data_IF_248606198260
#
_entry.id   IF_248606198260
#
_cell.length_a   1.000
_cell.length_b   1.000
_cell.length_c   1.000
_cell.angle_alpha   90.00
_cell.angle_beta   90.00
_cell.angle_gamma   90.00
#
_symmetry.space_group_name_H-M   'P 1'
#
loop_
_entity.id
_entity.type
_entity.pdbx_description
1 polymer ?
#
# COMPACT_ATOMS: atom_id res chain seq x y z
N UNK A 1 4.46 -22.57 -36.01
CA UNK A 1 4.46 -21.07 -35.12
C UNK A 1 3.32 -21.87 -34.40
N UNK A 2 4.34 -21.45 -33.25
CA UNK A 2 3.40 -22.16 -31.87
C UNK A 2 2.08 -21.75 -31.52
N UNK A 3 1.60 -22.53 -30.69
CA UNK A 3 0.15 -21.93 -30.40
C UNK A 3 0.52 -20.53 -28.82
N UNK A 4 -0.12 -20.08 -28.71
CA UNK A 4 0.01 -19.46 -27.34
C UNK A 4 0.20 -19.96 -26.24
N UNK A 5 -0.51 -21.31 -26.36
CA UNK A 5 -0.20 -22.16 -24.73
C UNK A 5 0.73 -23.28 -24.78
N UNK A 6 1.68 -22.88 -25.81
CA UNK A 6 3.14 -23.53 -26.23
C UNK A 6 4.35 -22.22 -25.61
N UNK A 7 4.07 -21.29 -25.71
CA UNK A 7 5.05 -20.62 -25.28
C UNK A 7 5.61 -20.16 -23.94
N UNK A 8 6.62 -19.89 -23.51
CA UNK A 8 7.24 -20.47 -22.27
C UNK A 8 7.03 -20.24 -21.07
N UNK A 9 6.22 -20.56 -20.50
CA UNK A 9 6.26 -20.05 -19.27
C UNK A 9 6.47 -18.80 -18.24
N UNK A 10 7.83 -19.34 -18.26
CA UNK A 10 7.99 -17.76 -17.70
C UNK A 10 8.06 -16.44 -18.66
N UNK A 11 7.85 -17.04 -19.47
CA UNK A 11 7.23 -15.59 -20.48
C UNK A 11 6.07 -15.02 -20.41
N UNK A 12 5.45 -15.84 -20.06
CA UNK A 12 4.10 -15.81 -20.02
C UNK A 12 4.31 -15.00 -18.56
N UNK A 13 4.41 -15.65 -17.40
CA UNK A 13 4.63 -14.99 -16.63
C UNK A 13 4.95 -13.53 -16.11
N UNK A 14 6.11 -13.26 -16.82
CA UNK A 14 7.02 -11.70 -17.08
C UNK A 14 5.95 -10.98 -17.72
N UNK A 15 5.47 -11.57 -19.12
CA UNK A 15 4.34 -10.37 -19.41
C UNK A 15 3.25 -10.05 -18.41
N UNK A 16 2.12 -10.69 -18.04
CA UNK A 16 1.29 -11.09 -17.17
C UNK A 16 2.25 -9.68 -16.21
N UNK A 17 2.85 -9.64 -15.46
CA UNK A 17 3.39 -8.92 -14.10
C UNK A 17 3.96 -7.64 -14.80
N UNK A 18 4.21 -7.50 -16.32
CA UNK A 18 4.52 -6.03 -16.71
C UNK A 18 3.30 -5.49 -16.90
N UNK A 19 2.22 -6.01 -17.66
CA UNK A 19 0.93 -5.40 -17.71
C UNK A 19 0.70 -4.95 -16.39
N UNK A 20 0.23 -5.77 -15.04
CA UNK A 20 0.16 -5.53 -14.33
C UNK A 20 0.87 -4.00 -13.73
N UNK A 21 2.83 -4.04 -13.71
CA UNK A 21 3.29 -2.64 -13.70
C UNK A 21 3.01 -1.86 -14.32
N UNK A 22 2.63 -2.53 -15.37
CA UNK A 22 1.95 -0.81 -16.14
C UNK A 22 0.69 0.02 -15.87
N UNK A 23 0.09 -0.71 -15.14
CA UNK A 23 -0.87 0.10 -14.60
C UNK A 23 -0.62 0.91 -13.04
N UNK A 24 0.08 0.54 -12.44
CA UNK A 24 0.69 1.03 -11.12
C UNK A 24 1.50 0.23 -10.53
N UNK A 25 2.39 0.63 -9.41
CA UNK A 25 2.87 0.16 -8.97
C UNK A 25 2.80 -1.02 -7.86
N UNK A 26 3.00 -2.10 -7.38
CA UNK A 26 2.85 -3.14 -6.82
C UNK A 26 4.37 -3.59 -6.42
N UNK A 27 3.63 -4.27 -5.12
CA UNK A 27 5.09 -4.51 -4.02
C UNK A 27 5.07 -6.37 -4.77
N UNK A 28 6.81 -6.95 -4.34
CA UNK A 28 6.93 -8.46 -4.82
C UNK A 28 5.87 -9.04 -4.04
N UNK A 29 5.42 -9.33 -2.89
CA UNK A 29 4.44 -10.08 -2.45
C UNK A 29 3.38 -9.76 -3.18
N UNK A 30 2.52 -8.52 -3.33
CA UNK A 30 1.09 -8.55 -4.11
C UNK A 30 1.56 -9.22 -5.44
N UNK A 31 2.58 -9.14 -6.38
CA UNK A 31 2.56 -9.49 -7.80
C UNK A 31 3.04 -10.87 -7.59
N UNK A 32 3.79 -11.56 -6.36
CA UNK A 32 3.52 -12.95 -6.30
C UNK A 32 2.19 -13.68 -6.07
N UNK A 33 1.40 -13.07 -5.22
CA UNK A 33 -0.02 -13.44 -4.69
C UNK A 33 -0.65 -13.74 -6.18
N UNK A 34 -0.65 -12.45 -7.31
CA UNK A 34 -1.38 -12.60 -8.13
C UNK A 34 -0.91 -13.29 -9.29
N UNK A 35 0.08 -13.57 -9.38
CA UNK A 35 1.19 -14.50 -10.15
C UNK A 35 0.45 -15.82 -9.99
N UNK A 36 0.94 -16.31 -8.56
CA UNK A 36 1.00 -17.58 -8.45
C UNK A 36 -0.62 -18.30 -8.69
N UNK A 37 -1.54 -16.85 -8.45
CA UNK A 37 -3.09 -17.07 -8.63
C UNK A 37 -3.30 -17.62 -10.26
N UNK A 38 -2.55 -16.65 -11.05
CA UNK A 38 -3.31 -17.02 -12.09
C UNK A 38 -2.02 -18.03 -13.21
N UNK A 39 -1.11 -18.61 -12.66
CA UNK A 39 -0.16 -19.29 -13.17
C UNK A 39 -0.14 -20.35 -12.16
N UNK A 40 -1.32 -21.17 -11.41
CA UNK A 40 -1.21 -22.33 -10.52
C UNK A 40 -0.03 -23.51 -10.62
N UNK A 41 -0.06 -23.47 -12.00
CA UNK A 41 1.23 -25.00 -12.62
C UNK A 41 2.22 -24.12 -13.04
N UNK A 42 2.71 -23.25 -12.80
CA UNK A 42 3.84 -23.10 -12.58
C UNK A 42 4.16 -21.75 -12.19
N UNK A 43 3.70 -22.06 -10.43
CA UNK A 43 3.93 -21.47 -9.51
C UNK A 43 5.66 -21.20 -9.23
N UNK A 44 6.43 -22.49 -9.23
CA UNK A 44 7.79 -21.92 -8.62
C UNK A 44 8.68 -21.16 -9.65
N UNK A 45 8.25 -20.92 -10.78
CA UNK A 45 8.69 -20.29 -11.12
C UNK A 45 8.72 -18.88 -11.23
N UNK A 46 7.21 -18.20 -10.36
CA UNK A 46 7.09 -17.08 -10.14
C UNK A 46 8.13 -16.22 -9.58
N UNK A 47 8.49 -16.94 -8.27
CA UNK A 47 10.04 -16.12 -8.20
C UNK A 47 10.71 -15.92 -8.80
N UNK A 48 11.73 -16.84 -9.40
CA UNK A 48 12.58 -16.45 -10.01
C UNK A 48 12.52 -14.99 -11.27
N UNK A 49 11.07 -15.41 -11.89
CA UNK A 49 10.47 -13.73 -12.88
C UNK A 49 10.67 -12.66 -12.17
N UNK A 50 10.37 -13.09 -10.89
CA UNK A 50 10.40 -11.65 -10.22
C UNK A 50 11.45 -10.92 -9.63
N UNK A 51 12.14 -11.65 -9.34
CA UNK A 51 13.88 -11.30 -8.97
C UNK A 51 14.12 -11.08 -10.25
N UNK A 52 14.18 -11.18 -11.58
CA UNK A 52 14.58 -10.79 -12.22
C UNK A 52 13.93 -9.33 -12.47
N UNK A 53 12.75 -9.27 -12.30
CA UNK A 53 12.08 -7.83 -12.74
C UNK A 53 12.73 -7.41 -11.63
N UNK A 54 13.00 -7.22 -10.05
CA UNK A 54 13.38 -6.34 -9.06
C UNK A 54 14.61 -6.20 -9.86
N UNK A 55 15.46 -7.54 -10.47
CA UNK A 55 16.80 -6.69 -10.40
C UNK A 55 16.77 -5.85 -11.48
N UNK A 56 16.21 -5.67 -12.14
CA UNK A 56 16.07 -5.14 -13.43
C UNK A 56 15.24 -3.41 -13.36
N UNK A 57 14.90 -3.58 -12.05
CA UNK A 57 13.93 -2.33 -11.84
C UNK A 57 12.73 -1.54 -12.11
N UNK A 58 12.67 -3.02 -12.80
CA UNK A 58 11.04 -2.76 -13.28
C UNK A 58 10.11 -3.19 -12.22
N UNK A 59 10.34 -3.76 -11.05
CA UNK A 59 9.56 -4.11 -9.92
C UNK A 59 10.15 -3.65 -8.50
N UNK A 60 9.85 -2.30 -7.74
CA UNK A 60 10.21 -1.83 -6.53
C UNK A 60 9.66 -1.84 -5.39
N UNK A 61 9.54 -2.49 -4.44
CA UNK A 61 9.02 -2.07 -3.02
C UNK A 61 9.32 -0.60 -2.86
N UNK A 62 9.96 0.03 -2.93
CA UNK A 62 10.38 1.34 -2.55
C UNK A 62 9.28 2.14 -3.21
N UNK A 63 9.47 2.14 -4.45
CA UNK A 63 8.46 2.63 -5.20
C UNK A 63 6.84 2.39 -5.07
N UNK A 64 6.76 1.35 -5.18
CA UNK A 64 5.37 0.86 -4.49
C UNK A 64 4.77 1.13 -3.17
N UNK A 65 6.00 1.31 -2.07
CA UNK A 65 5.29 2.10 -0.80
C UNK A 65 5.78 3.74 -1.37
N UNK A 66 6.46 3.88 -1.67
CA UNK A 66 6.06 5.67 -1.91
C UNK A 66 4.54 5.85 -2.68
N UNK A 67 4.32 5.07 -3.27
CA UNK A 67 3.04 5.72 -4.27
C UNK A 67 1.67 5.40 -3.36
N UNK A 68 1.96 3.73 -2.81
CA UNK A 68 0.91 3.48 -1.34
C UNK A 68 0.89 4.68 -0.31
N UNK A 69 1.90 4.74 -0.01
CA UNK A 69 1.62 6.49 0.88
C UNK A 69 1.15 7.52 1.05
N UNK A 70 1.59 7.76 -0.52
CA UNK A 70 0.63 8.92 -1.03
C UNK A 70 -0.57 9.28 -0.86
N UNK A 71 -1.56 7.39 -1.92
CA UNK A 71 -2.73 7.56 -2.33
C UNK A 71 -3.70 7.11 -0.77
N UNK A 72 -2.65 6.09 0.42
CA UNK A 72 -3.67 6.43 1.48
C UNK A 72 -3.62 7.75 2.25
N UNK A 73 -2.43 8.49 2.15
CA UNK A 73 -2.48 10.00 2.92
C UNK A 73 -3.86 10.78 2.28
N UNK A 74 -3.92 10.75 0.98
CA UNK A 74 -5.12 11.11 0.06
C UNK A 74 -6.36 10.96 0.70
N UNK A 75 -6.20 9.87 1.05
CA UNK A 75 -7.80 8.94 1.50
C UNK A 75 -8.16 9.29 2.83
N UNK A 76 -7.26 10.14 3.72
CA UNK A 76 -7.29 10.38 5.15
C UNK A 76 -6.72 9.43 6.13
N UNK A 77 -5.93 8.49 5.47
CA UNK A 77 -5.37 7.52 6.64
C UNK A 77 -4.32 8.54 7.64
N UNK A 78 -4.35 7.84 8.47
CA UNK A 78 -2.92 8.10 9.74
C UNK A 78 -1.99 7.23 9.46
N UNK A 79 -0.87 7.40 10.39
CA UNK A 79 0.41 6.50 9.83
C UNK A 79 0.52 5.52 10.69
N UNK A 80 -0.41 4.97 11.68
CA UNK A 80 -0.90 3.55 12.03
C UNK A 80 -1.31 2.67 10.56
N UNK A 81 -2.52 3.39 10.34
CA UNK A 81 -2.70 2.68 9.01
C UNK A 81 -2.23 2.46 7.99
N UNK A 82 -1.30 3.19 7.74
CA UNK A 82 -0.37 3.21 6.46
C UNK A 82 0.70 2.03 6.91
N UNK A 83 0.88 2.33 7.68
CA UNK A 83 2.17 0.92 8.35
C UNK A 83 1.53 -0.40 8.03
N UNK A 84 0.59 -0.39 8.84
CA UNK A 84 -0.15 -2.09 8.57
C UNK A 84 -0.68 -2.03 7.33
N UNK A 85 -0.78 -1.65 6.57
CA UNK A 85 -1.54 -1.70 5.11
C UNK A 85 -0.12 -2.07 4.57
N UNK A 86 1.19 -1.65 4.53
CA UNK A 86 2.45 -1.91 3.93
C UNK A 86 2.19 -3.14 4.37
N UNK A 87 2.34 -3.53 5.80
CA UNK A 87 2.79 -4.91 5.91
C UNK A 87 2.43 -5.60 5.67
N UNK A 88 0.89 -5.65 5.28
CA UNK A 88 0.46 -6.51 4.72
C UNK A 88 0.17 -6.59 3.37
N UNK A 89 1.04 -5.59 2.51
CA UNK A 89 1.50 -6.20 1.17
C UNK A 89 3.29 -6.22 0.97
N UNK A 90 3.20 -7.13 2.30
CA UNK A 90 4.73 -7.79 2.46
C UNK A 90 5.96 -6.61 1.99
N UNK A 91 5.66 -5.34 2.20
CA UNK A 91 6.99 -3.95 2.42
C UNK A 91 7.90 -4.83 3.85
N UNK A 92 9.23 -4.55 3.46
CA UNK A 92 9.78 -4.60 4.83
C UNK A 92 9.44 -3.59 5.77
N UNK A 93 9.88 -3.99 7.43
CA UNK A 93 9.25 -3.00 8.18
C UNK A 93 10.12 -2.03 8.37
N UNK A 94 11.61 -2.02 7.75
CA UNK A 94 12.45 -0.69 7.87
C UNK A 94 12.29 0.33 6.68
N UNK A 95 12.08 -0.38 5.37
CA UNK A 95 11.34 0.02 4.36
C UNK A 95 10.15 1.00 4.56
N UNK A 96 9.43 0.46 5.54
CA UNK A 96 7.50 0.82 5.32
C UNK A 96 8.45 2.21 6.36
N UNK A 97 9.10 2.30 7.57
CA UNK A 97 8.85 3.35 8.45
C UNK A 97 9.74 4.28 7.67
N UNK A 98 10.88 4.01 7.30
CA UNK A 98 11.91 4.80 6.30
C UNK A 98 10.56 6.02 5.79
N UNK A 99 9.77 4.71 4.90
CA UNK A 99 9.18 6.05 3.35
C UNK A 99 7.88 6.72 4.36
N UNK A 100 7.12 6.09 5.81
CA UNK A 100 6.33 7.18 6.68
C UNK A 100 7.56 8.68 6.88
N UNK A 101 8.61 8.07 7.05
CA UNK A 101 9.26 8.96 7.75
C UNK A 101 9.59 10.15 7.24
N UNK A 102 9.80 9.61 5.63
CA UNK A 102 10.05 11.13 4.59
C UNK A 102 9.44 11.46 3.81
N UNK A 103 8.13 10.90 3.90
CA UNK A 103 7.12 11.52 3.55
C UNK A 103 6.58 12.77 4.44
N UNK A 104 7.28 13.93 5.32
CA UNK A 104 7.14 14.82 5.75
C UNK A 104 5.48 14.76 5.81
N UNK A 105 4.89 14.22 6.40
CA UNK A 105 3.53 14.94 6.47
C UNK A 105 2.90 15.38 7.69
N UNK A 106 2.22 16.41 7.80
CA UNK A 106 1.74 17.10 8.87
C UNK A 106 0.69 16.37 9.09
N UNK A 107 0.75 15.00 9.99
CA UNK A 107 -0.37 14.26 10.66
C UNK A 107 -1.41 14.75 11.68
N UNK A 108 -1.15 15.58 12.32
CA UNK A 108 -2.05 16.49 13.12
C UNK A 108 -3.12 17.38 12.08
N UNK A 109 -2.18 18.42 11.11
CA UNK A 109 -3.57 18.61 10.35
C UNK A 109 -4.36 17.95 9.44
N UNK A 110 -3.57 16.94 8.70
CA UNK A 110 -4.38 15.62 8.24
C UNK A 110 -5.57 15.45 9.07
N UNK A 111 -5.31 14.98 10.16
CA UNK A 111 -6.50 14.53 11.28
C UNK A 111 -7.54 15.44 10.94
N UNK A 112 -6.73 16.87 11.41
CA UNK A 112 -8.18 18.13 11.75
C UNK A 112 -8.73 17.92 10.19
N UNK A 113 -8.55 17.94 9.35
CA UNK A 113 -8.98 18.07 7.80
C UNK A 113 -9.91 16.53 7.72
N UNK A 114 -9.58 15.16 8.23
CA UNK A 114 -10.25 14.13 8.18
C UNK A 114 -11.96 14.47 9.32
N UNK A 115 -10.88 15.09 10.07
CA UNK A 115 -12.21 14.91 11.28
C UNK A 115 -13.22 16.48 11.13
N UNK A 116 -12.93 17.39 10.13
CA UNK A 116 -13.79 18.55 9.72
C UNK A 116 -14.47 17.33 8.71
N UNK A 117 -14.17 16.97 7.42
CA UNK A 117 -14.75 16.39 6.84
C UNK A 117 -16.01 15.61 6.98
N UNK A 118 -15.56 14.36 8.06
CA UNK A 118 -16.56 14.14 8.58
C UNK A 118 -17.95 14.54 9.61
N UNK A 119 -17.38 15.31 10.75
CA UNK A 119 -18.20 15.84 11.40
C UNK A 119 -18.48 17.22 11.18
N UNK A 120 -18.17 18.13 10.29
CA UNK A 120 -18.16 19.60 10.04
C UNK A 120 -16.74 20.27 11.17
N UNK A 121 -17.51 21.70 10.92
CA UNK A 121 -16.17 22.70 12.09
C UNK A 121 -16.48 23.14 13.42
N UNK A 122 -17.32 22.24 13.89
CA UNK A 122 -18.43 22.46 14.41
C UNK A 122 -17.25 22.00 15.83
N UNK A 123 -17.11 23.06 16.98
CA UNK A 123 -16.24 21.98 18.29
C UNK A 123 -17.85 21.05 18.73
N UNK A 124 -16.84 20.34 19.57
CA UNK A 124 -17.20 19.63 20.10
C UNK A 124 -17.69 19.72 21.61
N UNK A 125 -19.12 19.39 21.91
CA UNK A 125 -19.86 20.35 23.07
C UNK A 125 -20.27 19.37 24.22
N UNK A 126 -20.14 17.68 23.83
CA UNK A 126 -19.65 17.26 24.99
C UNK A 126 -18.54 15.94 25.21
N UNK A 127 -18.64 15.36 26.42
CA UNK A 127 -17.64 14.22 26.59
C UNK A 127 -17.60 12.89 25.57
N UNK A 128 -18.91 12.66 25.26
CA UNK A 128 -19.49 11.58 24.92
C UNK A 128 -19.01 11.68 23.21
N UNK A 129 -19.50 12.93 22.64
CA UNK A 129 -18.77 13.17 21.21
C UNK A 129 -17.50 13.60 21.09
N UNK A 130 -16.89 13.52 21.56
CA UNK A 130 -15.36 14.04 21.91
C UNK A 130 -14.85 12.47 21.54
N UNK A 131 -14.82 11.67 22.82
CA UNK A 131 -14.87 10.16 22.60
C UNK A 131 -15.06 9.14 20.93
N UNK A 132 -16.78 10.11 20.78
CA UNK A 132 -16.81 9.68 19.56
C UNK A 132 -15.57 9.60 18.24
N UNK A 133 -15.18 10.98 18.46
CA UNK A 133 -14.41 11.50 17.34
C UNK A 133 -13.08 11.06 17.46
N UNK A 134 -12.68 10.95 18.70
CA UNK A 134 -11.12 10.44 18.86
C UNK A 134 -11.05 8.94 18.51
N UNK A 135 -12.10 8.32 18.92
CA UNK A 135 -12.35 6.61 18.18
C UNK A 135 -12.35 6.34 16.86
N UNK A 136 -12.96 7.31 15.82
CA UNK A 136 -13.30 7.54 14.52
C UNK A 136 -11.70 7.99 14.04
N UNK A 137 -10.88 9.27 14.50
CA UNK A 137 -9.79 9.19 14.49
C UNK A 137 -8.38 7.85 14.63
N UNK A 138 -8.99 6.90 16.03
CA UNK A 138 -8.04 6.18 16.07
C UNK A 138 -8.33 4.90 15.02
N UNK A 139 -9.11 4.63 14.81
CA UNK A 139 -10.13 3.79 13.49
C UNK A 139 -9.21 4.42 12.24
N UNK A 140 -9.17 5.21 11.71
CA UNK A 140 -8.47 6.05 10.93
C UNK A 140 -6.58 6.00 10.61
N UNK A 141 -5.94 5.68 11.81
CA UNK A 141 -4.49 5.16 11.91
C UNK A 141 -4.17 6.44 12.43
N UNK A 142 -4.55 7.33 13.43
CA UNK A 142 -4.15 8.20 14.24
C UNK A 142 -4.11 7.98 16.03
N UNK A 143 -2.69 8.85 15.83
CA UNK A 143 -2.38 8.33 17.59
C UNK A 143 -3.14 9.16 18.62
N UNK A 144 -2.85 9.41 19.66
CA UNK A 144 -3.25 10.31 20.90
C UNK A 144 -2.38 11.59 20.59
N UNK A 145 -1.11 11.37 20.34
CA UNK A 145 -0.97 12.98 19.77
C UNK A 145 -1.01 14.03 18.90
N UNK A 146 -1.81 12.91 17.99
CA UNK A 146 -2.48 13.38 16.50
C UNK A 146 -3.70 13.71 16.27
N UNK A 147 -4.52 13.51 17.77
CA UNK A 147 -5.46 13.42 18.01
C UNK A 147 -5.81 15.06 18.52
N UNK A 148 -5.48 15.46 19.48
CA UNK A 148 -5.72 16.34 19.94
C UNK A 148 -6.63 17.99 19.53
#
# INVERSE_FOLDING_TARGET
>A
MKKPDELDPQRLIRHRAMDLLARREHSAHELQAKLVEKFPEHAPLVGPVLAGLTRDNLQSDQRFAEAYVCALIHRGQGPYRIRQALQQRGVDTSLAEQTIAVCDEDWFELAVQVMHKKYGRQPCTSFAERARRSRFLQYRGFNAEQIQ
#
